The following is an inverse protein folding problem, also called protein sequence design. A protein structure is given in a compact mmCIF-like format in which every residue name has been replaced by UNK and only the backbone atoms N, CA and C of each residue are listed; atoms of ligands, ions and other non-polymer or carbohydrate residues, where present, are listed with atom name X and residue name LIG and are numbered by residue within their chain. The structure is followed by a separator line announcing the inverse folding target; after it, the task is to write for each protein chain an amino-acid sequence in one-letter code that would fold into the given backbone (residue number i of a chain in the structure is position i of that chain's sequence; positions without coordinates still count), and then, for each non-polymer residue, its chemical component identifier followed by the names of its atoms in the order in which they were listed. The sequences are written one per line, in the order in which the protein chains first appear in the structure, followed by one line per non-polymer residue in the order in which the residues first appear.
data_IF_522341666932
#
_entry.id   IF_522341666932
#
_cell.length_a   1.000
_cell.length_b   1.000
_cell.length_c   1.000
_cell.angle_alpha   90.00
_cell.angle_beta   90.00
_cell.angle_gamma   90.00
#
_symmetry.space_group_name_H-M   'P 1'
#
loop_
_entity.id
_entity.type
_entity.pdbx_description
1 polymer ?
#
# COMPACT_ATOMS: atom_id res chain seq x y z
N UNK A 1 -9.70 4.73 -15.56
CA UNK A 1 -10.67 3.89 -15.06
C UNK A 1 -10.68 3.82 -13.45
N UNK A 2 -12.10 2.91 -13.07
CA UNK A 2 -12.27 3.17 -11.79
C UNK A 2 -11.04 3.05 -10.70
N UNK A 3 -10.26 2.03 -10.45
CA UNK A 3 -9.27 2.26 -9.65
C UNK A 3 -8.73 3.75 -9.73
N UNK A 4 -8.55 5.05 -10.72
CA UNK A 4 -8.13 6.02 -10.64
C UNK A 4 -8.86 6.91 -9.70
N UNK A 5 -10.01 6.72 -8.82
CA UNK A 5 -11.03 7.10 -8.35
C UNK A 5 -10.23 7.06 -6.71
N UNK A 6 -9.34 6.82 -6.58
CA UNK A 6 -8.86 6.35 -5.20
C UNK A 6 -7.70 6.47 -5.24
N UNK A 7 -7.67 7.76 -4.71
CA UNK A 7 -6.68 8.85 -4.51
C UNK A 7 -5.92 9.59 -2.84
N UNK A 8 -6.47 8.73 -1.91
CA UNK A 8 -5.93 8.53 -0.84
C UNK A 8 -4.70 8.25 -0.85
N UNK A 9 -4.19 8.26 0.03
CA UNK A 9 -2.63 7.42 0.88
C UNK A 9 -2.78 6.12 0.85
N UNK A 10 -1.54 5.16 -0.39
CA UNK A 10 -1.53 4.21 -0.17
C UNK A 10 -0.15 3.44 0.03
N UNK A 11 0.04 2.46 0.64
CA UNK A 11 1.24 1.37 1.00
C UNK A 11 0.24 0.16 0.06
N UNK A 12 0.83 -0.38 -0.62
CA UNK A 12 0.68 -1.69 -1.81
C UNK A 12 1.13 -2.99 -0.92
N UNK A 13 1.17 -3.48 -0.80
CA UNK A 13 1.78 -4.94 0.05
C UNK A 13 1.84 -5.92 -1.16
N UNK A 14 3.17 -6.85 -2.02
CA UNK A 14 2.66 -7.51 -3.07
C UNK A 14 3.94 -8.74 -2.21
N UNK A 15 3.70 -10.20 -2.65
CA UNK A 15 4.45 -11.00 -2.48
C UNK A 15 4.59 -11.60 -3.99
N UNK A 16 5.75 -11.64 -4.52
CA UNK A 16 6.40 -11.94 -5.93
C UNK A 16 6.01 -13.27 -6.35
N UNK A 17 6.22 -14.52 -6.03
CA UNK A 17 5.53 -15.60 -6.14
C UNK A 17 4.13 -16.33 -5.67
N UNK A 18 3.76 -14.92 -5.44
CA UNK A 18 1.91 -15.57 -5.61
C UNK A 18 1.18 -15.81 -7.00
N UNK A 19 0.75 -17.18 -6.65
CA UNK A 19 0.31 -17.76 -8.02
C UNK A 19 -1.38 -17.34 -7.63
N UNK A 20 -2.01 -16.82 -6.98
CA UNK A 20 -3.32 -16.64 -6.58
C UNK A 20 -3.47 -14.86 -7.41
N UNK A 21 -2.34 -14.21 -6.80
CA UNK A 21 -2.22 -12.61 -7.66
C UNK A 21 -1.13 -12.21 -8.27
N UNK A 22 -1.23 -12.82 -9.82
CA UNK A 22 -0.12 -12.33 -10.54
C UNK A 22 0.81 -11.57 -10.63
N UNK A 23 2.09 -11.68 -10.56
CA UNK A 23 2.74 -10.39 -10.41
C UNK A 23 2.39 -8.91 -11.49
N UNK A 24 2.27 -9.32 -12.62
CA UNK A 24 1.47 -8.33 -13.61
C UNK A 24 0.50 -7.87 -13.46
N UNK A 25 -0.64 -8.34 -13.22
CA UNK A 25 -1.70 -7.93 -12.72
C UNK A 25 -1.65 -7.06 -11.49
N UNK A 26 -1.03 -7.54 -10.62
CA UNK A 26 -0.85 -6.50 -9.01
C UNK A 26 -0.58 -5.23 -9.23
N UNK A 27 0.77 -5.66 -10.23
CA UNK A 27 1.60 -4.22 -11.25
C UNK A 27 0.86 -3.34 -11.73
N UNK A 28 0.02 -3.58 -12.61
CA UNK A 28 -1.00 -3.10 -13.67
C UNK A 28 -2.27 -2.45 -12.36
N UNK A 29 -2.88 -2.51 -11.25
CA UNK A 29 -3.62 -2.24 -10.35
C UNK A 29 -2.83 -1.04 -9.63
N UNK A 30 -1.92 -1.10 -9.09
CA UNK A 30 -0.72 -0.47 -8.41
C UNK A 30 -0.22 1.01 -9.32
N UNK A 31 -0.58 0.61 -10.87
CA UNK A 31 -0.14 1.91 -12.00
C UNK A 31 -1.84 2.44 -12.14
N UNK A 32 -2.71 1.81 -11.92
CA UNK A 32 -4.29 2.86 -12.25
C UNK A 32 -4.76 3.27 -11.10
N UNK A 33 -3.98 3.41 -9.47
CA UNK A 33 -4.66 4.16 -8.42
C UNK A 33 -3.95 5.58 -8.75
N UNK A 34 -4.63 6.49 -8.19
CA UNK A 34 -5.09 8.01 -8.71
C UNK A 34 -4.47 8.46 -7.65
N UNK A 35 -3.21 7.77 -6.21
CA UNK A 35 -3.01 8.00 -5.45
C UNK A 35 -1.80 9.17 -5.88
N UNK A 36 -1.47 10.42 -5.36
CA UNK A 36 -0.27 11.12 -5.24
C UNK A 36 0.78 10.70 -4.41
N UNK A 37 0.49 9.85 -3.74
CA UNK A 37 1.31 9.51 -2.23
C UNK A 37 1.21 7.73 -2.50
N UNK A 38 1.62 6.88 -3.20
CA UNK A 38 1.92 5.41 -3.56
C UNK A 38 3.13 4.97 -3.67
N UNK A 39 2.94 3.78 -2.45
CA UNK A 39 4.39 2.92 -2.38
C UNK A 39 4.50 1.68 -2.88
N UNK A 40 5.05 1.13 -3.22
CA UNK A 40 4.91 -0.71 -3.41
C UNK A 40 5.88 -1.30 -2.53
N UNK A 41 5.91 -2.06 -1.85
CA UNK A 41 6.74 -3.56 -1.31
C UNK A 41 6.77 -4.31 -1.59
N UNK A 42 7.18 -5.34 -2.14
CA UNK A 42 7.05 -6.64 -3.08
C UNK A 42 8.65 -7.17 -2.49
N UNK A 43 8.42 -8.67 -1.96
CA UNK A 43 8.77 -9.86 -0.98
C UNK A 43 8.76 -11.01 -1.70
N UNK A 44 9.90 -11.76 -1.94
CA UNK A 44 9.71 -13.02 -2.01
C UNK A 44 9.14 -14.08 -1.49
N UNK A 45 8.22 -15.38 -1.96
CA UNK A 45 7.40 -15.79 -1.73
C UNK A 45 6.26 -15.72 -2.01
N UNK A 46 5.16 -16.89 -1.65
CA UNK A 46 3.86 -17.32 -1.81
C UNK A 46 3.11 -16.39 -1.07
N UNK A 47 1.56 -16.30 -1.50
CA UNK A 47 0.51 -15.07 -0.52
C UNK A 47 1.05 -15.23 0.72
N UNK A 48 0.88 -16.02 1.34
CA UNK A 48 1.68 -15.91 2.82
C UNK A 48 2.49 -15.87 3.67
N UNK A 49 3.26 -15.54 2.82
CA UNK A 49 4.77 -15.67 3.26
C UNK A 49 5.47 -13.93 3.33
N UNK A 50 4.51 -13.12 4.09
CA UNK A 50 4.71 -11.76 4.60
C UNK A 50 5.97 -11.90 5.43
N UNK A 51 6.89 -11.11 5.20
CA UNK A 51 8.09 -11.17 6.43
C UNK A 51 7.24 -9.97 7.40
N UNK A 52 7.45 -10.10 8.68
CA UNK A 52 7.28 -9.62 10.13
C UNK A 52 7.67 -8.04 10.08
N UNK A 53 8.92 -7.49 9.29
CA UNK A 53 8.81 -6.30 9.62
C UNK A 53 7.80 -5.15 8.42
N UNK A 54 7.00 -6.16 7.56
CA UNK A 54 6.08 -5.55 7.18
C UNK A 54 4.76 -5.22 7.97
N UNK A 55 4.60 -5.69 8.65
CA UNK A 55 3.97 -5.48 10.02
C UNK A 55 3.87 -3.91 10.39
N UNK A 56 5.47 -3.41 11.22
CA UNK A 56 6.12 -2.72 11.74
C UNK A 56 5.76 -1.33 10.64
N UNK A 57 5.94 -1.31 9.67
CA UNK A 57 5.70 -0.26 8.38
C UNK A 57 4.44 -0.20 8.32
N UNK A 58 3.38 -1.11 8.45
CA UNK A 58 1.94 -0.93 8.07
C UNK A 58 1.30 -0.18 9.30
N UNK A 59 1.87 -0.37 10.76
CA UNK A 59 1.73 0.21 11.81
C UNK A 59 2.30 1.89 11.41
N UNK A 60 3.52 1.85 10.85
CA UNK A 60 4.13 3.24 11.08
C UNK A 60 3.09 4.26 9.76
N UNK A 61 2.83 3.12 8.92
CA UNK A 61 1.99 4.20 7.47
C UNK A 61 1.00 4.65 8.20
N UNK A 62 0.26 3.42 9.13
CA UNK A 62 -1.09 4.55 9.42
C UNK A 62 -0.85 5.01 10.83
N UNK A 63 0.14 5.24 11.65
CA UNK A 63 0.29 6.44 12.40
C UNK A 63 0.20 7.88 11.75
N UNK A 64 1.42 7.89 10.48
CA UNK A 64 1.24 9.39 9.96
C UNK A 64 0.32 9.53 9.22
N UNK A 65 -0.70 8.67 8.46
CA UNK A 65 -2.23 9.36 8.04
C UNK A 65 -3.21 9.43 8.88
N UNK A 66 -3.32 9.04 10.05
CA UNK A 66 -4.54 8.70 10.57
C UNK A 66 -4.07 9.53 12.24
N UNK A 67 -3.05 9.69 12.54
CA UNK A 67 -2.25 9.89 13.79
C UNK A 67 -2.60 11.68 14.55
N UNK A 68 -2.85 12.19 12.72
CA UNK A 68 -3.19 13.66 12.76
C UNK A 68 -4.48 14.69 12.85
N UNK A 69 -5.69 13.60 12.51
CA UNK A 69 -7.22 14.26 12.84
C UNK A 69 -7.15 14.73 13.54
N UNK A 70 -6.17 15.61 14.44
CA UNK A 70 -6.99 16.61 15.98
C UNK A 70 -6.48 17.34 16.25
N UNK A 71 -5.75 18.39 15.36
CA UNK A 71 -5.38 19.70 15.88
C UNK A 71 -5.43 20.62 14.73
N UNK A 72 -6.17 21.36 14.22
CA UNK A 72 -6.08 22.13 13.41
C UNK A 72 -4.43 23.52 13.75
N UNK A 73 -3.57 23.50 13.54
CA UNK A 73 -2.70 24.11 13.72
C UNK A 73 -3.33 26.19 13.65
N UNK A 74 -3.43 26.49 14.23
CA UNK A 74 -3.83 27.99 14.15
C UNK A 74 -2.47 29.08 14.01
N UNK A 75 -2.87 29.66 12.56
CA UNK A 75 -1.62 30.62 12.44
C UNK A 75 -3.00 31.49 11.77
#
# INVERSE_FOLDING_TARGET
DTAARITIPVEYLLQWDDEGNPRDSVMKLFDALGSAEKTLHANPGGHFRIPPFEIDSSIRFFARHLGGAGVPSSS
#
